data_IF_651530607772
#
_entry.id   IF_651530607772
#
_cell.length_a   1.000
_cell.length_b   1.000
_cell.length_c   1.000
_cell.angle_alpha   90.00
_cell.angle_beta   90.00
_cell.angle_gamma   90.00
#
_symmetry.space_group_name_H-M   'P 1'
#
loop_
_entity.id
_entity.type
_entity.pdbx_description
1 polymer ?
#
# COMPACT_ATOMS: atom_id res chain seq x y z
N UNK A 1 -14.68 12.67 20.73
CA UNK A 1 -15.00 12.86 22.15
C UNK A 1 -15.69 14.72 21.59
N UNK A 2 -16.67 14.90 22.44
CA UNK A 2 -16.92 16.55 22.40
C UNK A 2 -16.25 17.25 23.13
N UNK A 3 -15.89 17.17 24.00
CA UNK A 3 -15.60 17.89 24.79
C UNK A 3 -14.27 17.22 26.01
N UNK A 4 -13.42 18.55 26.36
CA UNK A 4 -11.87 17.95 26.69
C UNK A 4 -12.10 17.19 27.97
N UNK A 5 -13.04 17.27 28.92
CA UNK A 5 -13.31 16.48 30.15
C UNK A 5 -13.60 15.10 30.07
N UNK A 6 -14.54 14.95 28.80
CA UNK A 6 -15.01 13.40 28.46
C UNK A 6 -13.64 13.06 28.04
N UNK A 7 -13.02 13.46 27.56
CA UNK A 7 -11.35 12.69 26.49
C UNK A 7 -10.46 12.35 27.76
N UNK A 8 -10.36 13.82 28.85
CA UNK A 8 -9.15 13.35 29.90
C UNK A 8 -9.78 12.04 30.52
N UNK A 9 -11.22 11.91 30.92
CA UNK A 9 -11.85 11.16 31.39
C UNK A 9 -11.68 9.20 30.93
N UNK A 10 -11.71 9.96 29.53
CA UNK A 10 -11.03 8.49 28.51
C UNK A 10 -9.78 7.97 28.44
N UNK A 11 -9.11 8.79 28.57
CA UNK A 11 -7.51 8.34 29.25
C UNK A 11 -7.43 7.62 30.16
N UNK A 12 -7.77 8.29 31.29
CA UNK A 12 -7.78 7.64 32.52
C UNK A 12 -8.48 5.85 32.90
N UNK A 13 -9.34 5.92 32.05
CA UNK A 13 -10.25 4.28 32.08
C UNK A 13 -9.63 3.67 30.63
N UNK A 14 -9.36 4.44 29.53
CA UNK A 14 -8.99 3.58 28.33
C UNK A 14 -7.57 2.74 28.81
N UNK A 15 -7.87 1.42 28.54
CA UNK A 15 -6.72 0.27 28.95
C UNK A 15 -6.06 -0.03 27.74
N UNK A 16 -6.64 0.32 25.61
CA UNK A 16 -6.07 0.38 25.01
C UNK A 16 -4.68 0.94 24.50
N UNK A 17 -3.40 0.13 23.91
CA UNK A 17 -2.10 1.19 23.72
C UNK A 17 -1.92 0.78 22.53
N UNK A 18 -2.82 -0.05 21.46
CA UNK A 18 -2.71 -0.07 20.22
C UNK A 18 -3.59 -0.26 19.63
N UNK A 19 -3.28 -0.55 17.85
CA UNK A 19 -4.80 -0.78 17.11
C UNK A 19 -5.49 -2.03 17.34
N UNK A 20 -6.60 -2.37 17.04
CA UNK A 20 -7.36 -3.46 17.48
C UNK A 20 -6.86 -4.33 16.06
N UNK A 21 -7.38 -5.86 16.45
CA UNK A 21 -6.83 -6.79 15.18
C UNK A 21 -4.93 -7.17 15.59
N UNK A 22 -4.39 -7.97 14.83
CA UNK A 22 -3.47 -8.75 14.79
C UNK A 22 -2.45 -8.16 14.28
N UNK A 23 -1.07 -7.79 15.11
CA UNK A 23 0.08 -7.29 14.27
C UNK A 23 1.02 -8.47 13.50
N UNK A 24 1.28 -7.66 12.59
CA UNK A 24 1.47 -8.74 10.71
C UNK A 24 2.62 -8.30 11.27
N UNK A 25 3.40 -7.05 10.88
CA UNK A 25 4.75 -6.90 10.35
C UNK A 25 5.29 -5.74 12.16
N UNK A 26 6.75 -6.39 12.36
CA UNK A 26 7.42 -5.49 13.23
C UNK A 26 8.63 -5.29 12.81
N UNK A 27 9.20 -3.93 12.42
CA UNK A 27 10.62 -3.74 12.64
C UNK A 27 11.18 -2.45 13.09
N UNK A 28 11.90 -2.89 14.62
CA UNK A 28 12.36 -1.70 15.27
C UNK A 28 10.90 -1.19 15.93
N UNK A 29 10.85 0.28 15.73
CA UNK A 29 9.52 0.73 16.30
C UNK A 29 8.99 1.05 15.29
N UNK A 30 8.48 0.67 13.98
CA UNK A 30 7.59 0.38 12.98
C UNK A 30 6.75 -0.93 13.28
N UNK A 31 5.45 -0.68 13.42
CA UNK A 31 4.44 -1.62 13.39
C UNK A 31 3.17 -1.71 12.56
N UNK A 32 2.93 -2.90 11.77
CA UNK A 32 1.34 -2.89 10.70
C UNK A 32 0.65 -3.74 11.53
N UNK A 33 -0.57 -3.30 11.81
CA UNK A 33 -1.52 -4.22 12.20
C UNK A 33 -2.67 -4.58 11.15
N UNK A 34 -3.33 -5.82 11.10
CA UNK A 34 -4.33 -6.28 10.30
C UNK A 34 -5.21 -5.86 11.10
N UNK A 35 -6.31 -5.20 10.46
CA UNK A 35 -8.22 -5.31 11.61
C UNK A 35 -9.11 -5.35 10.36
N UNK A 36 -10.27 -6.48 10.64
CA UNK A 36 -11.52 -7.11 9.63
C UNK A 36 -12.54 -6.05 10.25
N UNK A 37 -12.96 -5.27 9.32
CA UNK A 37 -14.00 -4.55 9.02
C UNK A 37 -15.16 -5.22 9.89
N UNK A 38 -15.98 -6.94 9.60
CA UNK A 38 -16.66 -6.80 10.14
C UNK A 38 -16.26 -7.22 11.88
N UNK A 39 -15.19 -7.93 12.31
CA UNK A 39 -14.29 -8.28 13.56
C UNK A 39 -14.00 -7.30 14.59
N UNK A 40 -13.59 -5.80 13.73
CA UNK A 40 -14.03 -4.71 14.37
C UNK A 40 -14.26 -3.29 14.32
N UNK A 41 -16.10 -3.81 13.84
CA UNK A 41 -16.74 -2.64 13.05
C UNK A 41 -15.98 -1.12 13.90
N UNK A 42 -16.57 -0.77 14.90
CA UNK A 42 -16.69 0.43 15.89
C UNK A 42 -15.14 1.24 15.48
N UNK A 43 -14.04 0.41 15.56
CA UNK A 43 -13.10 0.40 15.19
C UNK A 43 -12.31 1.21 13.89
N UNK A 44 -12.94 0.41 13.20
CA UNK A 44 -13.08 0.90 11.85
C UNK A 44 -13.61 1.84 10.96
N UNK A 45 -14.84 1.98 11.71
CA UNK A 45 -15.88 2.72 11.30
C UNK A 45 -15.17 4.34 11.73
N UNK A 46 -14.28 4.43 13.28
CA UNK A 46 -13.97 5.78 13.73
C UNK A 46 -12.57 6.06 13.34
N UNK A 47 -12.04 4.64 12.31
CA UNK A 47 -11.38 5.55 11.05
C UNK A 47 -11.27 5.62 10.16
N UNK A 48 -12.35 5.13 9.45
CA UNK A 48 -12.93 5.89 8.68
C UNK A 48 -13.56 7.47 8.85
N UNK A 49 -13.71 7.35 9.62
CA UNK A 49 -14.19 8.79 10.10
C UNK A 49 -13.30 10.10 10.16
N UNK A 50 -12.15 9.28 10.78
CA UNK A 50 -10.76 9.86 11.00
C UNK A 50 -10.15 10.59 9.63
N UNK A 51 -10.67 9.73 8.46
CA UNK A 51 -9.60 9.10 7.40
C UNK A 51 -10.41 10.36 6.41
N UNK A 52 -11.78 10.39 6.45
CA UNK A 52 -12.78 11.43 5.93
C UNK A 52 -12.82 12.68 6.03
N UNK A 53 -11.57 13.21 7.07
CA UNK A 53 -11.29 14.66 7.52
C UNK A 53 -10.20 14.87 6.44
N UNK A 54 -9.73 13.96 5.67
CA UNK A 54 -8.42 13.99 4.93
C UNK A 54 -8.58 13.62 3.53
N UNK A 55 -9.21 13.19 3.31
CA UNK A 55 -9.66 12.37 1.74
C UNK A 55 -11.30 12.78 1.85
N UNK A 56 -11.13 13.44 0.35
CA UNK A 56 -11.79 13.48 -0.35
C UNK A 56 -12.90 12.77 -0.63
N UNK A 57 -12.35 12.22 -1.74
CA UNK A 57 -13.64 10.88 -2.73
C UNK A 57 -13.34 9.86 -1.63
N UNK A 58 -13.41 9.89 -0.19
CA UNK A 58 -13.63 8.48 0.88
C UNK A 58 -15.68 8.93 0.54
N UNK A 59 -15.93 7.72 0.47
CA UNK A 59 -16.94 7.80 0.48
C UNK A 59 -17.99 6.47 1.53
N UNK A 60 -17.17 5.52 1.73
CA UNK A 60 -17.22 4.87 2.89
C UNK A 60 -17.27 4.42 4.03
N UNK A 61 -17.96 4.82 5.03
CA UNK A 61 -17.87 4.80 6.49
C UNK A 61 -18.30 3.88 7.30
N UNK A 62 -19.58 3.51 7.19
CA UNK A 62 -20.34 2.74 7.77
C UNK A 62 -20.12 1.15 7.29
N UNK A 63 -20.27 0.75 6.06
CA UNK A 63 -20.57 -0.33 5.43
C UNK A 63 -19.09 -1.03 5.01
N UNK A 64 -18.86 -1.26 6.05
CA UNK A 64 -17.12 -1.44 6.31
C UNK A 64 -16.54 -3.20 6.85
N UNK A 65 -17.87 -3.62 6.19
CA UNK A 65 -17.54 -5.41 6.93
C UNK A 65 -16.89 -6.20 5.65
N UNK A 66 -16.74 -5.73 4.77
CA UNK A 66 -16.21 -6.47 3.35
C UNK A 66 -14.44 -5.83 2.97
N UNK A 67 -14.24 -4.93 4.21
CA UNK A 67 -12.73 -4.49 3.87
C UNK A 67 -12.19 -4.73 5.67
N UNK A 68 -10.46 -4.99 4.65
CA UNK A 68 -9.55 -4.75 5.69
C UNK A 68 -8.69 -3.95 5.72
N UNK A 69 -8.75 -3.58 7.24
CA UNK A 69 -7.44 -2.57 7.43
C UNK A 69 -5.98 -2.66 7.69
N UNK A 70 -4.84 -2.04 7.44
CA UNK A 70 -3.78 -2.30 7.66
C UNK A 70 -3.12 -1.14 8.32
N UNK A 71 -2.92 -0.93 9.67
CA UNK A 71 -2.95 0.21 10.60
C UNK A 71 -1.21 0.10 10.76
N UNK A 72 -0.85 1.09 9.89
CA UNK A 72 0.71 1.70 10.54
C UNK A 72 1.00 2.23 11.81
N UNK A 73 1.92 2.08 12.63
CA UNK A 73 1.84 2.77 14.05
C UNK A 73 3.67 2.80 13.80
N UNK A 74 3.75 4.09 15.06
CA UNK A 74 5.45 3.76 15.35
C UNK A 74 5.36 3.36 16.82
N UNK A 75 5.97 2.45 17.37
CA UNK A 75 5.88 1.87 18.73
C UNK A 75 7.02 2.69 19.94
N UNK A 76 6.52 3.20 21.02
CA UNK A 76 7.24 3.80 22.00
C UNK A 76 6.90 2.88 23.35
N UNK A 77 7.14 3.59 24.26
CA UNK A 77 7.10 2.75 25.24
C UNK A 77 5.79 3.23 26.41
N UNK A 78 5.10 3.69 25.31
CA UNK A 78 3.59 3.99 25.70
C UNK A 78 2.45 3.26 24.68
N UNK A 79 2.81 3.06 23.91
CA UNK A 79 2.07 1.93 22.90
C UNK A 79 2.59 2.29 21.37
N UNK A 80 1.58 2.28 20.78
CA UNK A 80 1.39 1.93 19.05
C UNK A 80 0.62 3.19 18.76
N UNK A 81 1.42 4.29 18.09
CA UNK A 81 0.43 5.49 17.63
C UNK A 81 0.47 5.31 16.31
N UNK A 82 -0.95 5.65 15.96
CA UNK A 82 -1.22 5.35 14.68
C UNK A 82 -0.85 6.66 13.59
N UNK A 83 0.07 6.35 12.97
CA UNK A 83 0.45 6.84 11.58
C UNK A 83 -0.03 7.24 10.79
N UNK A 84 -0.52 5.91 9.82
CA UNK A 84 -1.42 6.43 8.72
C UNK A 84 -1.97 4.83 8.91
N UNK A 85 -2.55 4.14 7.70
CA UNK A 85 -3.38 3.49 7.33
C UNK A 85 -3.72 3.21 5.45
N UNK A 86 -3.87 2.20 4.76
CA UNK A 86 -4.94 1.63 3.92
C UNK A 86 -6.00 0.86 4.39
N UNK A 87 -7.31 0.76 3.69
CA UNK A 87 -7.75 -0.11 3.66
C UNK A 87 -7.82 -0.93 2.29
N UNK A 88 -8.02 -2.26 2.25
CA UNK A 88 -8.27 -3.27 1.12
C UNK A 88 -9.43 -4.06 0.90
N UNK A 89 -10.17 -3.89 -0.18
CA UNK A 89 -11.52 -5.16 0.24
C UNK A 89 -11.24 -6.69 0.03
N UNK A 90 -11.65 -7.36 0.52
CA UNK A 90 -11.67 -8.80 0.79
C UNK A 90 -11.17 -9.41 -0.48
N UNK A 91 -12.48 -8.91 -1.16
CA UNK A 91 -12.57 -9.39 -2.80
C UNK A 91 -12.52 -8.43 -3.88
N UNK A 92 -11.78 -8.05 -4.31
CA UNK A 92 -11.67 -6.84 -5.50
C UNK A 92 -12.06 -7.38 -7.13
N UNK A 93 -13.26 -6.76 -7.09
CA UNK A 93 -13.45 -7.73 -9.05
C UNK A 93 -12.66 -6.77 -9.77
N UNK A 94 -12.01 -5.61 -9.47
CA UNK A 94 -10.94 -4.49 -10.46
C UNK A 94 -9.78 -5.10 -10.05
N UNK A 95 -9.41 -6.03 -8.94
CA UNK A 95 -8.26 -6.37 -8.77
C UNK A 95 -7.18 -5.26 -7.81
N UNK A 96 -7.92 -4.88 -6.80
CA UNK A 96 -7.25 -2.89 -6.78
C UNK A 96 -7.02 -3.85 -5.26
N UNK A 97 -5.64 -3.42 -4.85
CA UNK A 97 -4.91 -3.81 -3.75
C UNK A 97 -5.06 -2.97 -2.41
N UNK A 98 -5.79 -1.48 -2.81
CA UNK A 98 -5.61 -0.39 -2.00
C UNK A 98 -6.74 0.40 -2.55
N UNK A 99 -7.90 0.40 -1.56
CA UNK A 99 -8.88 1.07 -1.70
C UNK A 99 -8.92 2.55 -1.37
N UNK A 100 -8.46 3.03 -0.12
CA UNK A 100 -7.89 4.35 0.66
C UNK A 100 -6.75 4.21 1.37
N UNK A 101 -5.84 4.91 1.27
CA UNK A 101 -4.96 5.31 1.72
C UNK A 101 -3.99 6.45 2.34
N UNK A 102 -3.96 6.33 3.57
CA UNK A 102 -3.72 8.13 4.32
C UNK A 102 -2.45 7.86 5.32
N UNK A 103 -1.72 8.98 5.11
CA UNK A 103 -0.71 9.33 6.24
C UNK A 103 -1.18 10.51 6.50
N UNK A 104 -1.12 10.32 8.17
CA UNK A 104 -1.78 11.31 8.51
C UNK A 104 -1.02 12.80 8.56
N UNK A 105 -1.50 14.25 8.52
CA UNK A 105 -0.93 14.83 8.29
C UNK A 105 0.43 15.50 9.00
N UNK A 106 0.67 14.91 10.33
CA UNK A 106 2.20 15.36 10.54
C UNK A 106 3.26 14.38 10.50
N UNK A 107 2.90 13.29 9.75
CA UNK A 107 3.76 12.47 9.26
C UNK A 107 3.98 12.15 7.71
N UNK A 108 3.60 13.09 7.26
CA UNK A 108 3.58 13.30 5.97
C UNK A 108 4.92 13.47 5.29
N UNK A 109 5.26 13.17 4.11
CA UNK A 109 6.66 13.48 3.43
C UNK A 109 7.64 12.84 4.07
N UNK A 110 7.40 11.91 5.10
CA UNK A 110 8.94 11.26 5.86
C UNK A 110 9.29 9.68 5.74
N UNK A 111 8.43 9.62 5.03
CA UNK A 111 8.44 8.09 3.92
C UNK A 111 7.57 6.93 4.26
N UNK A 112 6.64 7.55 5.41
CA UNK A 112 5.29 6.54 5.78
C UNK A 112 4.12 6.27 4.89
N UNK A 113 4.00 7.22 3.75
CA UNK A 113 2.97 6.98 2.32
C UNK A 113 3.69 5.85 1.80
N UNK A 114 4.97 5.81 1.08
CA UNK A 114 5.71 4.87 0.30
C UNK A 114 5.82 3.61 1.28
N UNK A 115 5.86 3.69 2.60
CA UNK A 115 5.89 1.76 3.21
C UNK A 115 4.89 1.25 2.84
N UNK A 116 3.97 2.31 3.48
CA UNK A 116 1.82 1.59 2.97
C UNK A 116 2.04 1.08 1.50
N UNK A 117 2.21 1.92 0.99
CA UNK A 117 2.31 1.32 -0.72
C UNK A 117 3.71 0.35 -0.98
N UNK A 118 4.67 0.13 -0.68
CA UNK A 118 5.47 -0.65 -0.29
C UNK A 118 4.87 -2.38 0.27
N UNK A 119 3.92 -2.36 1.24
CA UNK A 119 3.36 -2.85 2.24
C UNK A 119 2.28 -3.48 1.15
N UNK A 120 1.05 -3.05 0.70
CA UNK A 120 0.43 -3.54 -0.04
C UNK A 120 0.72 -4.04 -1.65
N UNK A 121 2.01 -3.78 -1.77
CA UNK A 121 2.43 -4.64 -3.39
C UNK A 121 3.32 -6.04 -2.46
N UNK A 122 3.37 -5.71 -1.17
CA UNK A 122 3.93 -7.42 -0.57
C UNK A 122 3.06 -8.00 -0.07
N UNK A 123 1.88 -7.80 0.40
CA UNK A 123 0.76 -8.76 0.15
C UNK A 123 0.49 -9.05 -1.29
N UNK A 124 0.20 -8.11 -2.12
CA UNK A 124 -0.39 -8.87 -3.25
C UNK A 124 0.62 -9.67 -4.12
N UNK A 125 2.20 -9.75 -3.82
CA UNK A 125 2.79 -10.89 -3.98
C UNK A 125 2.79 -12.16 -3.45
N UNK A 126 2.78 -11.85 -2.30
CA UNK A 126 2.65 -13.02 -1.05
C UNK A 126 1.13 -13.46 -1.90
N UNK A 127 -0.09 -13.01 -2.38
CA UNK A 127 -0.96 -13.69 -3.06
C UNK A 127 -1.05 -13.91 -3.82
N UNK A 128 0.00 -13.60 -4.68
CA UNK A 128 0.65 -14.19 -6.15
C UNK A 128 -0.45 -13.49 -7.72
N UNK A 129 -0.77 -12.57 -6.34
CA UNK A 129 -1.61 -11.23 -7.49
C UNK A 129 -1.17 -9.97 -8.08
N UNK A 130 -1.20 -9.68 -9.24
CA UNK A 130 -1.22 -8.06 -9.61
C UNK A 130 -2.25 -6.54 -8.70
N UNK A 131 -1.78 -5.68 -8.47
CA UNK A 131 -2.93 -4.96 -8.09
C UNK A 131 -2.57 -3.65 -8.46
N UNK A 132 -3.35 -2.50 -8.21
CA UNK A 132 -3.56 -1.03 -8.65
C UNK A 132 -3.95 -0.53 -7.27
N UNK A 133 -3.77 0.68 -6.90
CA UNK A 133 -4.83 1.38 -5.99
C UNK A 133 -6.29 1.69 -6.84
N UNK A 134 -7.29 1.93 -6.23
CA UNK A 134 -8.69 2.43 -6.75
C UNK A 134 -8.18 3.45 -6.77
N UNK A 135 -9.02 4.15 -8.05
CA UNK A 135 -8.83 5.85 -8.14
C UNK A 135 -10.57 6.20 -8.50
N UNK A 136 -10.26 8.00 -8.07
CA UNK A 136 -8.82 8.25 -8.49
C UNK A 136 -8.19 8.79 -6.87
N UNK A 137 -6.99 8.64 -7.28
CA UNK A 137 -6.06 9.33 -6.12
C UNK A 137 -6.46 10.67 -5.60
N UNK A 138 -5.27 11.23 -4.71
CA UNK A 138 -5.37 12.41 -4.22
C UNK A 138 -3.74 12.59 -5.01
N UNK A 139 -3.83 14.03 -5.38
CA UNK A 139 -2.31 14.59 -5.41
C UNK A 139 -1.13 13.92 -5.20
N UNK A 140 -1.09 14.09 -3.69
CA UNK A 140 0.12 13.59 -2.84
C UNK A 140 0.14 12.13 -3.12
N UNK A 141 -1.20 11.61 -3.25
CA UNK A 141 -1.20 9.90 -3.76
C UNK A 141 -0.33 9.40 -5.43
N UNK A 142 -0.98 10.57 -6.45
CA UNK A 142 -0.45 10.59 -7.96
C UNK A 142 1.23 10.42 -7.34
N UNK A 143 1.61 11.66 -6.73
CA UNK A 143 3.00 11.77 -6.07
C UNK A 143 4.19 10.73 -5.85
N UNK A 144 3.36 10.06 -5.02
CA UNK A 144 3.57 9.21 -4.01
C UNK A 144 4.19 7.77 -4.38
N UNK A 145 2.72 7.29 -5.93
CA UNK A 145 2.93 5.99 -6.36
C UNK A 145 3.92 6.19 -7.64
N UNK A 146 3.87 7.08 -7.83
CA UNK A 146 4.84 7.30 -9.22
C UNK A 146 6.34 7.21 -8.96
N UNK A 147 6.38 7.71 -7.70
CA UNK A 147 7.55 8.15 -7.40
C UNK A 147 8.42 6.30 -6.71
N UNK A 148 7.24 5.67 -6.08
CA UNK A 148 7.36 4.16 -5.79
C UNK A 148 7.90 3.67 -7.01
N UNK A 149 6.51 3.32 -7.89
CA UNK A 149 6.66 2.60 -8.93
C UNK A 149 8.20 2.85 -9.85
N UNK A 150 8.36 4.04 -10.18
CA UNK A 150 9.38 4.54 -10.70
C UNK A 150 11.10 3.87 -9.93
N UNK A 151 11.03 4.14 -8.71
CA UNK A 151 12.22 3.62 -7.84
C UNK A 151 12.38 1.83 -7.94
N UNK A 152 10.92 0.86 -7.94
CA UNK A 152 10.66 -0.74 -7.99
C UNK A 152 11.48 -0.63 -9.40
N UNK A 153 10.84 -0.54 -10.55
CA UNK A 153 11.28 -0.57 -11.65
C UNK A 153 12.20 -0.75 -11.98
N UNK A 154 13.26 0.98 -11.57
CA UNK A 154 14.77 0.76 -12.27
C UNK A 154 15.46 -0.38 -11.19
N UNK A 155 15.17 -0.24 -10.04
CA UNK A 155 16.07 -1.39 -8.98
C UNK A 155 15.94 -2.97 -9.45
N UNK A 156 14.76 -3.51 -10.06
CA UNK A 156 14.45 -4.45 -10.78
C UNK A 156 15.13 -4.34 -12.18
N UNK A 157 15.12 -3.31 -13.03
CA UNK A 157 16.00 -3.12 -14.28
C UNK A 157 17.43 -2.91 -14.00
N UNK A 158 18.07 -2.80 -12.92
CA UNK A 158 19.23 -2.89 -12.65
C UNK A 158 19.81 -3.97 -12.32
N UNK A 159 19.16 -4.72 -11.29
CA UNK A 159 19.45 -6.16 -10.68
C UNK A 159 19.26 -7.41 -11.60
N UNK A 160 18.23 -7.10 -12.92
CA UNK A 160 18.17 -8.44 -14.10
C UNK A 160 19.22 -8.27 -14.83
N UNK A 161 19.63 -9.53 -15.42
CA UNK A 161 20.61 -9.73 -16.17
C UNK A 161 19.43 -10.10 -17.47
N UNK A 162 19.83 -9.16 -18.25
CA UNK A 162 18.62 -9.89 -19.75
C UNK A 162 17.72 -8.86 -20.52
N UNK A 163 17.10 -8.79 -21.27
CA UNK A 163 15.56 -8.31 -21.60
C UNK A 163 14.67 -8.27 -20.46
N UNK A 164 13.91 -7.72 -19.90
CA UNK A 164 12.46 -8.12 -19.30
C UNK A 164 11.52 -7.37 -20.25
N UNK A 165 10.42 -8.03 -20.10
CA UNK A 165 9.18 -7.75 -20.74
C UNK A 165 8.49 -7.26 -19.56
N UNK A 166 7.45 -6.36 -19.92
CA UNK A 166 6.29 -5.80 -18.94
C UNK A 166 5.40 -6.60 -18.42
N UNK A 167 5.43 -8.12 -18.79
CA UNK A 167 4.78 -8.74 -17.91
C UNK A 167 5.66 -9.70 -16.93
N UNK A 168 6.68 -9.75 -17.11
CA UNK A 168 8.06 -10.46 -15.96
C UNK A 168 8.10 -8.97 -15.13
N UNK A 169 8.19 -7.85 -15.74
CA UNK A 169 7.94 -6.22 -14.46
C UNK A 169 6.93 -7.02 -13.67
N UNK A 170 5.64 -6.67 -13.89
CA UNK A 170 4.32 -7.16 -13.33
C UNK A 170 4.07 -8.49 -12.34
N UNK A 171 4.77 -9.66 -12.82
CA UNK A 171 4.47 -10.87 -11.90
C UNK A 171 5.96 -10.81 -10.76
N UNK A 172 7.16 -10.20 -11.12
CA UNK A 172 8.46 -9.64 -10.31
C UNK A 172 7.62 -8.39 -9.02
N UNK A 173 6.96 -7.56 -9.49
CA UNK A 173 6.48 -6.79 -8.43
C UNK A 173 5.54 -6.80 -7.96
N UNK A 174 4.48 -7.20 -8.48
CA UNK A 174 2.77 -7.09 -8.42
C UNK A 174 2.17 -5.70 -8.99
N UNK A 175 2.97 -5.21 -9.51
CA UNK A 175 2.42 -3.88 -10.15
C UNK A 175 1.73 -3.99 -11.50
N UNK A 176 0.50 -3.56 -11.85
CA UNK A 176 -0.30 -3.63 -12.92
C UNK A 176 0.72 -3.44 -14.29
N UNK A 177 0.52 -3.98 -14.99
CA UNK A 177 0.93 -3.61 -16.56
C UNK A 177 1.02 -2.26 -16.96
N UNK A 178 -0.70 -1.75 -16.79
CA UNK A 178 -1.09 -0.25 -16.97
C UNK A 178 -0.44 0.30 -16.15
N UNK A 179 0.55 0.50 -14.87
CA UNK A 179 0.81 1.14 -14.33
C UNK A 179 2.26 1.10 -14.24
N UNK A 180 2.91 -0.16 -15.00
CA UNK A 180 4.19 -0.47 -15.42
C UNK A 180 4.40 0.73 -16.70
N UNK A 181 3.76 0.32 -17.52
CA UNK A 181 3.72 1.09 -18.99
C UNK A 181 3.41 2.38 -19.01
N UNK A 182 2.62 3.55 -17.99
CA UNK A 182 2.20 4.86 -17.79
C UNK A 182 4.14 5.36 -17.07
N UNK A 183 4.41 4.53 -16.47
CA UNK A 183 5.38 5.16 -15.34
C UNK A 183 6.43 5.24 -16.27
N UNK A 184 6.62 3.86 -17.02
CA UNK A 184 8.53 3.93 -17.67
C UNK A 184 7.96 4.74 -19.26
N UNK A 185 6.88 4.91 -19.61
CA UNK A 185 6.37 5.99 -20.47
C UNK A 185 6.58 7.22 -19.86
N UNK A 186 6.64 8.10 -19.15
CA UNK A 186 7.07 8.96 -17.95
C UNK A 186 8.56 9.41 -17.85
N UNK A 187 8.99 7.74 -17.63
CA UNK A 187 10.58 7.94 -17.76
C UNK A 187 11.22 7.74 -19.07
N UNK A 188 10.46 7.92 -20.36
CA UNK A 188 11.21 7.59 -21.90
C UNK A 188 11.77 6.58 -21.92
N UNK A 189 11.55 5.38 -21.05
CA UNK A 189 12.17 3.63 -20.88
C UNK A 189 11.08 2.57 -22.20
N UNK A 190 10.42 3.27 -22.34
CA UNK A 190 9.59 2.19 -23.21
C UNK A 190 9.01 2.77 -24.61
N UNK A 191 8.98 2.06 -26.00
CA UNK A 191 8.42 2.10 -27.09
C UNK A 191 7.23 2.10 -27.52
N UNK A 192 6.80 2.30 -28.54
CA UNK A 192 5.57 1.65 -28.90
C UNK A 192 5.78 0.86 -30.64
N UNK A 193 5.95 -0.33 -30.45
CA UNK A 193 6.53 -0.86 -31.67
C UNK A 193 5.16 -2.03 -31.82
N UNK A 194 4.83 -2.26 -33.25
CA UNK A 194 3.66 -3.07 -34.19
C UNK A 194 2.78 -3.59 -32.72
N UNK A 195 2.04 -2.49 -32.27
CA UNK A 195 1.19 -3.21 -31.36
C UNK A 195 1.30 -3.60 -29.99
N UNK A 196 2.55 -3.17 -29.86
CA UNK A 196 3.62 -3.69 -28.33
C UNK A 196 4.19 -2.41 -27.76
N UNK A 197 3.80 -2.34 -26.34
CA UNK A 197 4.99 -1.73 -25.32
C UNK A 197 6.48 -2.65 -25.60
N UNK A 198 7.40 -2.00 -25.94
CA UNK A 198 9.19 -2.62 -26.00
C UNK A 198 10.06 -2.02 -24.74
N UNK A 199 10.19 -2.38 -23.91
CA UNK A 199 11.26 -1.66 -22.73
C UNK A 199 12.54 -1.68 -23.74
N UNK A 200 12.98 -0.13 -23.85
CA UNK A 200 13.94 0.21 -24.86
C UNK A 200 15.02 0.96 -23.97
N UNK A 201 15.87 0.16 -22.70
CA UNK A 201 16.91 1.03 -21.75
C UNK A 201 18.11 -0.04 -22.28
N UNK A 202 19.33 0.73 -21.50
CA UNK A 202 20.73 0.37 -21.31
C UNK A 202 20.90 0.53 -19.97
N UNK A 203 21.60 -0.16 -19.28
CA UNK A 203 22.13 -0.62 -18.01
C UNK A 203 22.47 0.79 -17.49
N UNK A 204 22.77 1.58 -18.99
CA UNK A 204 23.88 2.97 -18.33
C UNK A 204 22.77 3.78 -17.76
N UNK A 205 21.39 4.24 -18.88
CA UNK A 205 20.91 4.64 -18.44
C UNK A 205 20.00 4.36 -17.02
N UNK A 206 19.86 3.09 -17.09
CA UNK A 206 19.21 2.40 -15.47
C UNK A 206 19.97 3.34 -14.28
N UNK A 207 21.24 3.33 -14.12
CA UNK A 207 22.32 3.68 -13.35
C UNK A 207 22.52 4.69 -13.19
N UNK A 208 22.20 5.74 -14.45
CA UNK A 208 22.13 7.23 -14.40
C UNK A 208 20.79 7.74 -13.74
N UNK A 209 19.38 7.01 -14.26
CA UNK A 209 18.28 7.80 -13.26
C UNK A 209 18.34 7.01 -12.08
N UNK A 210 19.18 5.66 -11.58
CA UNK A 210 18.89 5.36 -10.09
C UNK A 210 20.01 6.47 -9.45
N UNK A 211 20.94 7.10 -10.02
CA UNK A 211 21.57 7.85 -9.47
C UNK A 211 20.93 9.61 -9.09
N UNK A 212 20.23 9.68 -10.43
CA UNK A 212 19.47 11.08 -10.17
C UNK A 212 18.73 11.65 -8.39
N UNK A 213 19.00 12.46 -8.45
CA UNK A 213 17.91 12.97 -7.16
C UNK A 213 16.26 12.70 -7.46
N UNK A 214 15.66 12.45 -8.28
CA UNK A 214 14.42 12.71 -8.88
C UNK A 214 14.13 10.71 -8.67
N UNK A 215 15.02 9.65 -8.43
CA UNK A 215 14.90 8.77 -7.83
C UNK A 215 14.93 7.49 -7.10
N UNK A 216 15.22 8.75 -5.77
CA UNK A 216 16.06 8.38 -4.55
C UNK A 216 15.16 7.16 -3.77
N UNK A 217 16.27 6.18 -3.26
CA UNK A 217 15.67 5.03 -2.46
C UNK A 217 14.79 5.62 -1.64
N UNK A 218 13.47 4.63 -1.03
CA UNK A 218 12.70 4.92 0.03
C UNK A 218 13.20 5.16 1.31
N UNK A 219 13.10 5.89 2.34
CA UNK A 219 13.86 5.75 3.51
C UNK A 219 13.44 5.06 4.08
N UNK A 220 12.22 4.60 4.02
CA UNK A 220 11.51 3.29 4.94
C UNK A 220 11.42 2.39 3.95
N UNK A 221 11.75 0.77 4.06
CA UNK A 221 11.39 -0.03 2.91
C UNK A 221 10.76 -1.64 3.81
N UNK A 222 9.89 -1.87 3.48
CA UNK A 222 9.50 -3.38 3.80
C UNK A 222 10.59 -4.41 3.97
N UNK A 223 10.51 -4.94 5.16
CA UNK A 223 11.49 -6.63 4.96
C UNK A 223 10.84 -7.14 5.11
N UNK A 224 10.49 -8.34 4.16
CA UNK A 224 9.84 -9.41 4.12
C UNK A 224 9.86 -10.55 5.32
N UNK A 225 11.00 -10.66 5.94
CA UNK A 225 11.48 -11.13 6.98
C UNK A 225 10.62 -11.21 7.95
N UNK A 226 10.19 -10.11 8.36
CA UNK A 226 9.69 -9.19 9.77
C UNK A 226 8.10 -9.60 9.45
N UNK A 227 7.72 -9.85 8.43
CA UNK A 227 5.96 -9.69 7.88
C UNK A 227 5.85 -11.10 8.15
N UNK A 228 4.67 -11.28 9.38
CA UNK A 228 4.09 -12.50 9.83
C UNK A 228 2.55 -12.45 9.05
N UNK A 229 2.36 -13.21 7.77
CA UNK A 229 0.90 -12.89 7.59
C UNK A 229 1.04 -14.37 6.30
N UNK A 230 -0.31 -14.53 6.65
CA UNK A 230 -0.69 -15.91 5.32
C UNK A 230 -1.49 -15.24 4.33
N UNK A 231 -2.01 -15.34 3.16
CA UNK A 231 -3.16 -15.05 1.93
C UNK A 231 -4.23 -15.98 3.13
N UNK A 232 -5.27 -15.03 3.44
CA UNK A 232 -6.44 -15.26 3.61
C UNK A 232 -6.75 -16.19 2.63
N UNK A 233 -7.73 -17.73 3.21
CA UNK A 233 -8.13 -18.98 2.15
C UNK A 233 -9.45 -18.43 1.55
N UNK A 234 -9.31 -17.87 0.06
CA UNK A 234 -10.41 -18.06 -1.02
C UNK A 234 -11.38 -19.43 -0.69
N UNK A 235 -12.07 -19.75 0.10
CA UNK A 235 -13.21 -20.46 0.53
C UNK A 235 -13.51 -20.35 -1.45
N UNK A 236 -12.97 -21.59 -1.94
CA UNK A 236 -13.70 -21.98 -3.38
C UNK A 236 -14.74 -21.59 -4.31
N UNK A 237 -14.77 -20.47 -5.09
CA UNK A 237 -15.53 -20.06 -5.75
C UNK A 237 -15.73 -20.79 -7.50
N UNK A 238 -14.11 -21.85 -7.22
CA UNK A 238 -14.52 -22.53 -8.69
C UNK A 238 -15.49 -23.49 -8.66
N UNK A 239 -16.66 -23.80 -7.89
CA UNK A 239 -17.85 -24.60 -7.74
C UNK A 239 -18.90 -24.33 -8.87
N UNK A 240 -19.29 -23.03 -9.35
CA UNK A 240 -20.29 -22.17 -9.67
C UNK A 240 -19.72 -22.37 -11.21
N UNK A 241 -19.05 -22.73 -11.69
CA UNK A 241 -19.02 -22.62 -13.48
C UNK A 241 -19.01 -23.81 -14.39
N UNK A 242 -19.78 -24.62 -14.10
CA UNK A 242 -19.72 -26.36 -14.58
C UNK A 242 -21.47 -26.05 -13.97
N UNK A 243 -22.40 -25.68 -14.83
CA UNK A 243 -24.06 -25.89 -15.22
C UNK A 243 -24.10 -25.26 -16.16
#
# INVERSE_FOLDING_TARGET
MRMEKTYRYHLSECTARQPQGSEIYRKGTIAIFEADGKEHKIYCQNLCLLAKLFLDHKTLYFDIEQFLFYILCEVDKHGAHLVGYFSKEKDSPEGNNVACILTLPPYQRQGYGKLLIAFSYELSRLEQVVGSPEKPLSDLGKLSYRSYWSYVLLEVLSASRGTLSIKDLSQMTGISQTDIISTLQSMNMVKYWKGQHVICVTPKIVAEQLASSHFKKPRLCVDPSALRWTPPNKQGNAAKAKK
#
